data_IF_726190183402
#
_entry.id   IF_726190183402
#
_cell.length_a   1.000
_cell.length_b   1.000
_cell.length_c   1.000
_cell.angle_alpha   90.00
_cell.angle_beta   90.00
_cell.angle_gamma   90.00
#
_symmetry.space_group_name_H-M   'P 1'
#
loop_
_entity.id
_entity.type
_entity.pdbx_description
1 polymer ?
#
# COMPACT_ATOMS: atom_id res chain seq x y z
N UNK A 1 -6.33 10.76 13.66
CA UNK A 1 -6.57 9.88 12.76
C UNK A 1 -5.67 10.45 11.34
N UNK A 2 -5.30 10.22 10.31
CA UNK A 2 -4.62 10.44 9.21
C UNK A 2 -5.78 10.34 8.38
N UNK A 3 -6.56 11.20 8.33
CA UNK A 3 -7.78 11.35 6.76
C UNK A 3 -7.45 10.91 5.29
N UNK A 4 -7.73 9.74 4.69
CA UNK A 4 -6.79 9.09 4.21
C UNK A 4 -7.94 9.71 3.00
N UNK A 5 -8.82 10.45 2.77
CA UNK A 5 -10.09 10.79 2.23
C UNK A 5 -9.62 11.58 1.27
N UNK A 6 -8.21 12.46 1.40
CA UNK A 6 -7.98 12.84 -0.37
C UNK A 6 -7.31 11.98 -0.87
N UNK A 7 -6.95 11.02 -0.80
CA UNK A 7 -6.03 9.89 -1.34
C UNK A 7 -7.27 9.16 -2.85
N UNK A 8 -8.26 9.16 -2.19
CA UNK A 8 -9.53 7.92 -2.65
C UNK A 8 -10.08 9.41 -3.93
N UNK A 9 -10.31 10.23 -3.55
CA UNK A 9 -10.90 11.23 -4.66
C UNK A 9 -10.24 12.12 -5.67
N UNK A 10 -8.88 11.78 -5.48
CA UNK A 10 -8.07 12.37 -6.66
C UNK A 10 -7.91 11.95 -7.79
N UNK A 11 -8.21 12.26 -8.79
CA UNK A 11 -7.80 12.13 -10.39
C UNK A 11 -6.96 11.48 -10.35
N UNK A 12 -6.59 10.24 -11.27
CA UNK A 12 -5.80 9.49 -11.65
C UNK A 12 -4.32 10.25 -12.46
N UNK A 13 -5.07 11.62 -12.66
CA UNK A 13 -3.90 12.35 -13.61
C UNK A 13 -2.93 13.37 -12.24
N UNK A 14 -3.75 13.53 -11.07
CA UNK A 14 -3.07 14.19 -10.19
C UNK A 14 -2.64 13.21 -9.87
N UNK A 15 -2.38 11.85 -9.41
CA UNK A 15 -1.31 10.74 -8.70
C UNK A 15 -0.50 10.99 -9.39
N UNK A 16 -0.59 10.92 -11.20
CA UNK A 16 0.53 10.62 -11.80
C UNK A 16 1.42 11.57 -12.05
N UNK A 17 1.01 13.40 -11.62
CA UNK A 17 2.09 13.97 -11.87
C UNK A 17 2.86 14.08 -10.48
N UNK A 18 1.89 13.64 -9.33
CA UNK A 18 2.36 13.82 -7.93
C UNK A 18 3.59 12.88 -7.80
N UNK A 19 3.69 11.94 -8.04
CA UNK A 19 4.66 10.71 -8.49
C UNK A 19 5.50 10.97 -9.11
N UNK A 20 6.05 12.08 -10.64
CA UNK A 20 6.92 12.67 -11.35
C UNK A 20 7.50 14.00 -9.76
N UNK A 21 6.62 14.49 -9.59
CA UNK A 21 6.88 15.41 -8.47
C UNK A 21 7.83 14.44 -7.53
N UNK A 22 7.64 13.40 -6.79
CA UNK A 22 8.10 12.58 -5.70
C UNK A 22 9.59 11.92 -6.31
N UNK A 23 9.71 11.38 -7.74
CA UNK A 23 10.47 11.07 -8.18
C UNK A 23 11.79 11.96 -8.38
N UNK A 24 11.33 13.34 -8.44
CA UNK A 24 12.25 14.24 -8.77
C UNK A 24 12.88 14.96 -7.34
N UNK A 25 11.77 15.22 -6.25
CA UNK A 25 12.30 15.58 -5.06
C UNK A 25 11.31 14.73 -3.93
N UNK A 26 11.65 13.87 -2.80
CA UNK A 26 10.92 13.07 -2.32
C UNK A 26 10.25 14.30 -1.02
N UNK A 27 10.96 15.35 -0.75
CA UNK A 27 11.17 16.54 0.00
C UNK A 27 9.44 17.25 0.01
N UNK A 28 9.27 17.63 -1.39
CA UNK A 28 8.41 18.45 -1.96
C UNK A 28 7.21 17.66 -1.81
N UNK A 29 6.80 16.38 -1.46
CA UNK A 29 5.67 16.22 -1.42
C UNK A 29 5.10 15.26 0.32
N UNK A 30 4.16 15.88 0.38
CA UNK A 30 3.59 15.12 1.50
C UNK A 30 4.03 13.84 2.59
N UNK A 31 4.65 13.24 3.48
CA UNK A 31 4.69 12.71 4.69
C UNK A 31 4.08 10.87 3.62
N UNK A 32 2.96 11.39 4.03
CA UNK A 32 2.02 10.15 3.69
C UNK A 32 2.19 9.87 2.03
N UNK A 33 2.09 10.60 1.11
CA UNK A 33 2.45 10.19 -0.23
C UNK A 33 3.71 9.70 -0.36
N UNK A 34 4.35 10.14 0.11
CA UNK A 34 5.99 9.49 0.29
C UNK A 34 6.04 7.83 0.87
N UNK A 35 5.17 7.65 1.39
CA UNK A 35 5.22 6.53 2.07
C UNK A 35 4.42 5.90 1.56
N UNK A 36 3.08 6.41 0.65
CA UNK A 36 2.59 5.37 -0.76
C UNK A 36 3.65 5.06 -1.93
N UNK A 37 4.15 6.00 -1.94
CA UNK A 37 5.29 5.99 -3.26
C UNK A 37 6.47 4.99 -2.71
N UNK A 38 6.87 5.10 -1.96
CA UNK A 38 7.86 3.67 -1.28
C UNK A 38 6.93 2.65 -0.87
N UNK A 39 6.19 2.75 -1.16
CA UNK A 39 5.40 0.90 -0.83
C UNK A 39 5.35 0.43 -2.49
N UNK A 40 5.04 1.91 -3.29
CA UNK A 40 4.47 1.58 -4.39
C UNK A 40 5.84 1.14 -5.30
N UNK A 41 6.67 1.85 -5.11
CA UNK A 41 7.88 1.92 -5.81
C UNK A 41 8.86 0.57 -5.43
N UNK A 42 8.26 -0.25 -4.12
CA UNK A 42 9.11 -1.10 -3.28
C UNK A 42 8.04 -2.51 -4.32
N UNK A 43 7.04 -2.06 -4.69
CA UNK A 43 6.05 -3.30 -5.35
C UNK A 43 6.56 -3.64 -6.52
N UNK A 44 6.70 -2.17 -7.64
CA UNK A 44 7.10 -2.10 -9.00
C UNK A 44 8.82 -2.72 -9.05
N UNK A 45 9.95 -2.05 -8.53
CA UNK A 45 11.14 -3.03 -8.13
C UNK A 45 11.66 -4.63 -7.94
N UNK A 46 10.40 -5.01 -6.75
CA UNK A 46 10.52 -6.23 -7.27
C UNK A 46 9.44 -7.17 -8.02
N UNK A 47 9.08 -6.44 -9.21
CA UNK A 47 8.29 -7.52 -10.17
C UNK A 47 10.04 -8.23 -11.16
N UNK A 48 10.21 -9.18 -10.23
CA UNK A 48 11.32 -9.81 -10.99
C UNK A 48 11.65 -11.53 -10.28
N UNK A 49 11.89 -11.18 -8.82
CA UNK A 49 12.16 -12.31 -8.07
C UNK A 49 11.68 -12.47 -6.39
N UNK A 50 10.62 -11.55 -6.00
CA UNK A 50 11.02 -11.75 -4.50
C UNK A 50 9.37 -10.60 -4.19
N UNK A 51 8.45 -10.94 -5.18
CA UNK A 51 7.09 -10.95 -4.66
C UNK A 51 6.84 -11.19 -3.49
N UNK A 52 7.27 -10.38 -2.44
CA UNK A 52 6.03 -10.83 -1.05
C UNK A 52 5.09 -11.58 -1.08
N UNK A 53 4.99 -12.67 -0.99
CA UNK A 53 4.25 -13.81 -1.25
C UNK A 53 3.40 -13.37 0.30
N UNK A 54 2.53 -12.06 0.07
CA UNK A 54 1.19 -12.00 0.64
C UNK A 54 0.05 -12.37 0.08
N UNK A 55 -0.08 -14.02 -0.99
CA UNK A 55 -0.73 -14.88 -1.32
C UNK A 55 -0.74 -15.19 0.57
N UNK A 56 -2.18 -14.27 1.26
CA UNK A 56 -2.54 -14.62 1.76
C UNK A 56 -3.83 -15.70 1.39
N UNK A 57 -3.16 -17.21 1.69
CA UNK A 57 -3.37 -18.45 1.12
C UNK A 57 -5.12 -18.30 1.52
N UNK A 58 -5.65 -18.94 0.75
CA UNK A 58 -7.03 -18.82 1.26
C UNK A 58 -6.93 -19.65 2.49
N UNK A 59 -6.27 -20.86 2.45
CA UNK A 59 -6.33 -21.21 3.44
C UNK A 59 -5.85 -20.77 5.17
N UNK A 60 -4.89 -19.91 4.92
CA UNK A 60 -4.29 -18.71 6.11
C UNK A 60 -5.65 -17.75 6.53
N UNK A 61 -6.19 -17.51 5.81
CA UNK A 61 -7.25 -16.69 5.97
C UNK A 61 -8.36 -17.45 7.02
N UNK A 62 -8.60 -18.94 6.33
CA UNK A 62 -9.68 -19.55 7.08
C UNK A 62 -9.17 -20.02 8.61
N UNK A 63 -7.70 -20.57 8.76
CA UNK A 63 -6.90 -20.83 10.23
C UNK A 63 -7.22 -19.85 10.82
N UNK A 64 -7.08 -17.94 10.20
CA UNK A 64 -6.97 -17.17 10.98
C UNK A 64 -8.09 -16.93 11.84
N UNK A 65 -9.36 -17.33 11.11
CA UNK A 65 -10.92 -16.93 11.39
C UNK A 65 -11.43 -17.93 12.40
N UNK A 66 -10.41 -19.24 12.15
CA UNK A 66 -11.08 -20.29 13.34
C UNK A 66 -10.10 -19.84 14.65
N UNK A 67 -8.98 -19.07 14.34
CA UNK A 67 -8.60 -19.21 16.04
C UNK A 67 -9.32 -18.15 16.61
N UNK A 68 -9.93 -17.12 15.76
CA UNK A 68 -10.80 -15.86 16.36
C UNK A 68 -11.71 -17.04 16.13
N UNK A 69 -12.74 -17.30 15.99
CA UNK A 69 -13.80 -18.26 16.47
C UNK A 69 -13.70 -18.82 17.93
N UNK A 70 -12.55 -19.37 18.01
CA UNK A 70 -12.21 -19.60 19.57
C UNK A 70 -12.05 -18.94 20.58
N UNK A 71 -11.48 -17.66 20.16
CA UNK A 71 -11.09 -16.54 21.67
C UNK A 71 -12.25 -15.55 21.78
N UNK A 72 -13.13 -15.46 20.92
CA UNK A 72 -14.21 -14.45 21.11
C UNK A 72 -15.68 -14.97 21.19
N UNK A 73 -15.61 -16.66 21.27
CA UNK A 73 -16.70 -17.40 21.77
C UNK A 73 -16.37 -17.80 23.51
#
# INVERSE_FOLDING_TARGET
MTDFSFVFNAHPNYIASLYEQYQRDPESVEESWRLFFRGFDFALTQNGTTGGDVTVSREQIDKELRVYAIIVA
#
